data_IF_892347538688
#
_entry.id   IF_892347538688
#
_cell.length_a   1.000
_cell.length_b   1.000
_cell.length_c   1.000
_cell.angle_alpha   90.00
_cell.angle_beta   90.00
_cell.angle_gamma   90.00
#
_symmetry.space_group_name_H-M   'P 1'
#
loop_
_entity.id
_entity.type
_entity.pdbx_description
1 polymer ?
#
# COMPACT_ATOMS: atom_id res chain seq x y z
N UNK A 1 20.88 0.24 5.39
CA UNK A 1 21.01 1.74 4.45
C UNK A 1 22.14 1.79 3.57
N UNK A 2 22.05 1.36 2.22
CA UNK A 2 23.07 0.86 1.17
C UNK A 2 24.01 2.24 0.66
N UNK A 3 25.60 1.89 0.94
CA UNK A 3 26.13 3.04 0.71
C UNK A 3 26.11 3.66 -0.49
N UNK A 4 25.77 3.22 -1.85
CA UNK A 4 25.11 3.68 -3.05
C UNK A 4 24.13 4.85 -2.53
N UNK A 5 22.87 5.26 -1.89
CA UNK A 5 21.79 5.66 -1.60
C UNK A 5 22.25 6.80 -0.79
N UNK A 6 23.30 6.80 0.41
CA UNK A 6 23.51 7.73 1.07
C UNK A 6 25.05 8.82 0.17
N UNK A 7 25.24 8.14 -1.27
CA UNK A 7 25.76 9.05 -1.90
C UNK A 7 25.29 9.35 -2.84
N UNK A 8 23.83 9.03 -3.55
CA UNK A 8 22.88 9.63 -4.18
C UNK A 8 22.29 10.82 -3.10
N UNK A 9 21.97 10.80 -2.27
CA UNK A 9 21.29 11.89 -1.11
C UNK A 9 22.49 12.96 -0.92
N UNK A 10 23.65 12.35 -1.34
CA UNK A 10 24.91 13.84 -0.99
C UNK A 10 24.75 14.35 -2.60
N UNK A 11 24.97 13.59 -3.76
CA UNK A 11 24.92 14.23 -4.92
C UNK A 11 23.72 14.99 -5.24
N UNK A 12 22.61 14.63 -5.18
CA UNK A 12 21.20 15.06 -5.30
C UNK A 12 21.02 16.34 -4.03
N UNK A 13 21.65 16.35 -3.01
CA UNK A 13 21.64 17.43 -2.10
C UNK A 13 22.74 18.28 -2.69
N UNK A 14 23.64 18.14 -3.29
CA UNK A 14 24.85 18.76 -3.75
C UNK A 14 23.98 19.83 -4.66
N UNK A 15 23.42 18.92 -6.11
CA UNK A 15 22.55 19.37 -7.45
C UNK A 15 21.69 20.32 -7.27
N UNK A 16 21.19 20.24 -6.11
CA UNK A 16 20.02 21.20 -5.83
C UNK A 16 20.56 22.25 -4.80
N UNK A 17 21.64 21.88 -4.29
CA UNK A 17 22.29 23.56 -3.51
C UNK A 17 23.44 24.09 -4.47
N UNK A 18 23.41 23.62 -5.51
CA UNK A 18 24.10 24.31 -6.76
C UNK A 18 22.79 25.06 -7.59
N UNK A 19 21.84 24.43 -7.73
CA UNK A 19 20.71 24.88 -8.68
C UNK A 19 20.41 26.28 -7.76
N UNK A 20 20.17 25.88 -6.48
CA UNK A 20 19.45 27.21 -5.53
C UNK A 20 20.57 28.26 -5.41
N UNK A 21 22.01 28.01 -5.58
CA UNK A 21 22.73 29.23 -5.63
C UNK A 21 22.84 29.75 -7.07
N UNK A 22 22.63 29.16 -7.94
CA UNK A 22 22.88 29.46 -9.53
C UNK A 22 21.36 30.57 -9.34
N UNK A 23 20.47 29.93 -8.76
CA UNK A 23 19.01 30.62 -9.27
C UNK A 23 19.13 32.20 -8.35
N UNK A 24 19.55 32.06 -6.96
CA UNK A 24 19.60 33.18 -6.23
C UNK A 24 20.31 34.28 -6.50
N UNK A 25 21.61 33.67 -7.06
CA UNK A 25 22.23 34.70 -8.09
C UNK A 25 21.75 35.27 -9.36
N UNK A 26 21.00 34.52 -9.94
CA UNK A 26 20.80 34.89 -11.35
C UNK A 26 19.52 34.27 -11.49
N UNK A 27 18.37 35.32 -10.95
CA UNK A 27 16.71 35.06 -11.33
C UNK A 27 15.84 35.13 -12.05
N UNK A 28 16.37 35.30 -12.91
CA UNK A 28 16.01 35.67 -14.45
C UNK A 28 16.19 34.88 -15.48
N UNK A 29 17.58 33.71 -15.24
CA UNK A 29 17.28 32.98 -15.89
C UNK A 29 16.65 31.43 -15.64
N UNK A 30 16.42 30.53 -16.75
CA UNK A 30 15.24 29.80 -16.36
C UNK A 30 16.12 28.26 -16.02
N UNK A 31 15.71 27.52 -15.17
CA UNK A 31 16.44 26.82 -14.67
C UNK A 31 16.96 25.55 -15.64
N UNK A 32 16.66 25.34 -16.91
CA UNK A 32 17.21 24.95 -17.81
C UNK A 32 18.43 25.25 -18.40
N UNK A 33 18.51 26.51 -18.07
CA UNK A 33 19.33 27.57 -19.12
C UNK A 33 20.77 27.90 -17.76
N UNK A 34 20.16 27.31 -16.57
CA UNK A 34 21.07 27.09 -15.43
C UNK A 34 21.91 26.25 -15.43
N UNK A 35 21.25 24.54 -15.80
CA UNK A 35 21.85 23.56 -15.73
C UNK A 35 22.89 23.51 -16.87
N UNK A 36 22.44 23.81 -18.44
CA UNK A 36 23.30 23.88 -19.42
C UNK A 36 24.55 24.87 -19.04
N UNK A 37 24.93 25.65 -18.55
CA UNK A 37 26.40 26.21 -17.86
C UNK A 37 27.11 25.25 -17.11
N UNK A 38 26.20 24.79 -16.36
CA UNK A 38 27.01 24.00 -14.90
C UNK A 38 27.68 23.00 -15.74
N UNK A 39 26.93 22.22 -16.68
CA UNK A 39 27.62 21.07 -17.43
C UNK A 39 28.78 21.34 -18.34
N UNK A 40 28.99 22.93 -18.03
CA UNK A 40 29.88 23.13 -19.81
C UNK A 40 30.67 24.22 -18.77
N UNK A 41 31.31 24.29 -17.98
CA UNK A 41 32.80 25.16 -17.23
C UNK A 41 33.97 24.20 -18.25
N UNK A 42 34.50 24.81 -18.86
CA UNK A 42 35.62 24.68 -19.19
C UNK A 42 36.92 25.61 -18.86
N UNK A 43 37.77 25.64 -17.77
CA UNK A 43 39.02 26.45 -17.60
C UNK A 43 37.93 27.95 -17.03
N UNK A 44 37.01 27.71 -16.15
CA UNK A 44 36.16 28.76 -15.14
C UNK A 44 34.96 30.33 -16.54
N UNK A 45 35.40 29.27 -17.80
CA UNK A 45 34.73 30.30 -18.70
C UNK A 45 33.09 29.51 -18.65
N UNK A 46 32.13 30.03 -19.18
CA UNK A 46 30.85 29.45 -19.95
C UNK A 46 31.88 29.73 -21.69
N UNK A 47 31.00 28.66 -21.56
CA UNK A 47 31.26 28.39 -23.15
C UNK A 47 29.99 28.58 -24.31
N UNK A 48 29.81 29.32 -25.00
CA UNK A 48 27.96 28.96 -25.50
C UNK A 48 28.09 28.35 -26.75
N UNK A 49 27.36 27.39 -26.28
CA UNK A 49 26.75 26.21 -27.28
C UNK A 49 25.37 26.04 -26.94
N UNK A 50 25.06 25.98 -27.96
CA UNK A 50 23.70 25.78 -28.39
C UNK A 50 23.34 24.17 -28.49
N UNK A 51 22.80 23.63 -27.41
CA UNK A 51 22.12 22.39 -27.87
C UNK A 51 20.27 22.45 -28.03
N UNK A 52 20.17 22.06 -28.67
CA UNK A 52 18.43 21.63 -28.98
C UNK A 52 18.11 21.23 -27.93
N UNK A 53 16.92 21.56 -27.34
CA UNK A 53 15.98 20.96 -26.28
C UNK A 53 16.01 19.66 -26.19
N UNK A 54 15.74 18.86 -27.36
CA UNK A 54 15.83 17.95 -27.91
C UNK A 54 16.90 16.68 -27.33
N UNK A 55 17.51 17.15 -27.29
CA UNK A 55 18.83 16.14 -26.50
C UNK A 55 19.23 16.52 -24.89
N UNK A 56 18.71 17.59 -24.22
CA UNK A 56 18.77 17.83 -22.90
C UNK A 56 17.34 16.57 -22.44
N UNK A 57 15.90 16.69 -23.10
CA UNK A 57 15.41 16.15 -23.31
C UNK A 57 15.65 14.53 -23.13
N UNK A 58 16.28 13.88 -23.85
CA UNK A 58 16.92 12.67 -23.95
C UNK A 58 17.61 12.38 -22.61
N UNK A 59 18.93 12.99 -22.70
CA UNK A 59 19.53 12.67 -21.52
C UNK A 59 18.73 12.61 -20.11
N UNK A 60 17.97 13.68 -19.64
CA UNK A 60 17.00 13.45 -18.25
C UNK A 60 16.18 12.43 -18.77
N UNK A 61 15.62 11.96 -20.32
CA UNK A 61 14.77 10.58 -20.26
C UNK A 61 15.95 9.25 -20.15
N UNK A 62 17.13 9.52 -20.68
CA UNK A 62 18.13 8.35 -20.16
C UNK A 62 18.39 7.99 -18.92
N UNK A 63 18.75 8.95 -17.81
CA UNK A 63 18.85 8.81 -16.32
C UNK A 63 17.56 8.77 -15.54
N UNK A 64 16.62 9.51 -15.88
CA UNK A 64 15.64 9.77 -15.19
C UNK A 64 14.40 8.10 -15.38
N UNK A 65 14.39 7.52 -16.92
CA UNK A 65 13.72 6.58 -17.45
C UNK A 65 13.87 5.52 -16.33
N UNK A 66 14.72 4.81 -16.69
CA UNK A 66 15.44 3.72 -15.49
C UNK A 66 15.06 3.98 -13.81
N UNK A 67 15.46 5.59 -13.63
CA UNK A 67 14.89 5.76 -11.98
C UNK A 67 13.47 5.83 -11.74
N UNK A 68 12.82 5.98 -12.74
CA UNK A 68 11.12 5.97 -12.53
C UNK A 68 10.58 4.26 -12.93
N UNK A 69 11.27 3.60 -13.35
CA UNK A 69 11.33 2.07 -13.62
C UNK A 69 11.78 1.67 -12.48
N UNK A 70 12.54 2.34 -11.91
CA UNK A 70 13.73 1.64 -10.55
C UNK A 70 12.94 2.28 -9.20
N UNK A 71 12.18 3.20 -9.34
CA UNK A 71 11.02 3.73 -8.35
C UNK A 71 9.45 2.93 -8.22
N UNK A 72 8.94 2.25 -9.32
CA UNK A 72 8.05 1.65 -9.42
C UNK A 72 8.63 -0.19 -9.09
N UNK A 73 10.01 -0.42 -9.22
CA UNK A 73 10.11 -1.44 -8.71
C UNK A 73 11.09 -1.26 -7.06
N UNK A 74 11.26 0.08 -6.62
CA UNK A 74 11.47 0.17 -5.29
C UNK A 74 10.29 0.00 -4.13
N UNK A 75 9.00 0.44 -4.69
CA UNK A 75 7.76 0.20 -3.88
C UNK A 75 7.57 -1.20 -3.88
N UNK A 76 7.84 -2.01 -4.84
CA UNK A 76 8.40 -3.80 -4.77
C UNK A 76 9.45 -4.06 -3.97
N UNK A 77 10.57 -3.24 -3.56
CA UNK A 77 11.43 -4.17 -3.14
C UNK A 77 12.45 -3.44 -1.71
N UNK A 78 11.23 -2.59 -1.14
CA UNK A 78 11.42 -1.66 -0.06
C UNK A 78 10.22 -1.75 0.88
N UNK A 79 8.97 -2.46 0.72
CA UNK A 79 7.85 -2.69 1.69
C UNK A 79 7.87 -1.39 1.91
N UNK A 80 6.42 -0.68 0.93
CA UNK A 80 5.50 0.72 2.17
C UNK A 80 4.33 -0.75 2.94
N UNK A 81 5.39 -0.19 4.21
CA UNK A 81 4.18 -0.99 5.56
C UNK A 81 3.12 -0.07 5.95
N UNK A 82 2.68 0.68 4.88
CA UNK A 82 1.28 0.93 5.30
C UNK A 82 0.31 -0.13 5.44
N UNK A 83 -0.47 0.25 6.81
CA UNK A 83 -0.80 -0.82 7.55
C UNK A 83 -2.50 -0.11 7.70
N UNK A 84 -3.64 -1.07 7.22
CA UNK A 84 -5.13 -0.87 7.85
C UNK A 84 -5.28 -1.59 9.26
N UNK A 85 -4.96 -0.94 10.40
CA UNK A 85 -5.19 -1.83 11.64
C UNK A 85 -6.85 -2.11 12.13
N UNK A 86 -6.65 -3.69 11.99
CA UNK A 86 -7.50 -4.11 13.26
C UNK A 86 -7.34 -4.52 14.37
N UNK A 87 -8.57 -4.82 15.32
CA UNK A 87 -8.39 -5.64 16.47
C UNK A 87 -9.21 -6.78 16.72
N UNK A 88 -8.35 -7.73 16.85
CA UNK A 88 -8.87 -9.15 16.76
C UNK A 88 -8.39 -9.13 18.56
N UNK A 89 -9.88 -9.80 19.04
CA UNK A 89 -9.92 -10.20 20.51
C UNK A 89 -8.78 -8.85 21.65
N UNK A 90 -8.93 -7.88 21.05
CA UNK A 90 -8.58 -7.10 21.96
C UNK A 90 -6.76 -6.69 21.07
N UNK A 91 -6.15 -7.23 20.67
CA UNK A 91 -5.62 -7.52 19.78
C UNK A 91 -5.18 -6.54 18.68
N UNK A 92 -4.08 -5.60 18.43
CA UNK A 92 -4.15 -4.70 17.45
C UNK A 92 -3.00 -5.66 16.32
N UNK A 93 -3.84 -5.39 15.17
CA UNK A 93 -3.09 -5.85 13.86
C UNK A 93 -3.03 -5.11 12.67
N UNK A 94 -1.38 -4.79 12.05
CA UNK A 94 -1.79 -4.33 10.57
C UNK A 94 -1.75 -5.27 9.79
N UNK A 95 -2.90 -4.95 8.39
CA UNK A 95 -3.12 -5.19 7.40
C UNK A 95 -2.14 -4.79 6.76
N UNK A 96 -0.86 -5.63 5.61
CA UNK A 96 -0.81 -6.87 5.63
C UNK A 96 0.20 -7.05 6.58
N UNK A 97 0.07 -8.23 7.21
CA UNK A 97 0.91 -8.84 8.30
C UNK A 97 1.32 -10.35 7.99
N UNK A 98 2.38 -10.85 8.89
CA UNK A 98 2.67 -11.84 8.82
C UNK A 98 1.65 -13.32 9.12
N UNK A 99 1.65 -14.44 8.61
CA UNK A 99 0.77 -15.24 9.10
C UNK A 99 0.96 -15.61 10.75
N UNK A 100 2.27 -15.47 10.76
CA UNK A 100 2.50 -16.34 12.03
C UNK A 100 1.67 -15.17 13.37
N UNK A 101 1.77 -13.63 12.81
CA UNK A 101 0.98 -12.57 14.26
C UNK A 101 -0.52 -13.46 13.76
N UNK A 102 -1.29 -14.06 13.14
CA UNK A 102 -2.88 -14.78 13.90
C UNK A 102 -2.25 -16.10 14.08
N UNK A 103 -1.22 -17.04 13.58
CA UNK A 103 -0.91 -18.05 14.45
C UNK A 103 -0.62 -17.79 15.97
N UNK A 104 -0.21 -16.60 16.47
CA UNK A 104 0.13 -16.10 17.13
C UNK A 104 -1.31 -16.13 18.49
N UNK A 105 -2.42 -15.42 17.88
CA UNK A 105 -3.66 -15.70 18.13
C UNK A 105 -4.21 -16.65 18.39
N UNK A 106 -3.82 -17.99 18.21
CA UNK A 106 -4.23 -19.07 17.80
C UNK A 106 -5.21 -19.65 16.46
N UNK A 107 -5.17 -18.93 15.76
CA UNK A 107 -5.83 -19.29 14.15
C UNK A 107 -5.14 -20.22 13.66
N UNK A 108 -5.49 -21.51 12.42
CA UNK A 108 -4.89 -22.04 12.14
C UNK A 108 -5.68 -22.55 10.87
N UNK A 109 -4.85 -22.54 10.17
CA UNK A 109 -5.12 -23.02 8.37
C UNK A 109 -5.04 -24.16 8.85
N UNK A 110 -6.24 -25.55 7.86
CA UNK A 110 -6.11 -26.82 7.60
C UNK A 110 -4.54 -27.67 7.50
N UNK A 111 -4.09 -28.39 7.80
CA UNK A 111 -2.86 -28.73 7.79
C UNK A 111 -2.25 -29.37 6.33
N UNK A 112 -3.49 -29.63 5.39
CA UNK A 112 -3.04 -29.75 4.16
C UNK A 112 -2.70 -27.90 3.36
N UNK A 113 -3.36 -26.84 3.65
CA UNK A 113 -3.68 -25.80 3.25
C UNK A 113 -2.05 -25.26 3.40
N UNK A 114 -1.56 -25.36 4.46
CA UNK A 114 -0.24 -24.74 5.00
C UNK A 114 1.33 -25.27 4.06
N UNK A 115 1.10 -26.12 3.06
CA UNK A 115 2.00 -26.58 1.65
C UNK A 115 1.79 -25.79 0.67
N UNK A 116 0.53 -25.52 0.17
CA UNK A 116 0.71 -24.36 -1.26
C UNK A 116 0.94 -23.54 -1.50
N UNK A 117 2.05 -23.51 -2.53
CA UNK A 117 2.61 -22.45 -2.95
C UNK A 117 1.79 -21.58 -3.89
N UNK A 118 2.13 -20.38 -3.39
CA UNK A 118 1.87 -18.68 -4.03
C UNK A 118 2.74 -19.05 -5.14
N UNK A 119 2.20 -18.83 -6.22
CA UNK A 119 3.36 -17.93 -7.22
C UNK A 119 3.74 -16.28 -6.89
N UNK A 120 4.34 -16.08 -7.36
CA UNK A 120 5.55 -14.91 -6.69
C UNK A 120 4.34 -13.80 -7.48
N UNK A 121 4.08 -12.62 -7.35
CA UNK A 121 2.88 -11.27 -7.84
C UNK A 121 1.54 -11.44 -7.67
N UNK A 122 1.40 -12.79 -7.11
CA UNK A 122 -0.43 -13.21 -6.84
C UNK A 122 -0.50 -12.78 -5.35
N UNK A 123 -2.17 -13.20 -5.74
CA UNK A 123 -2.85 -13.19 -4.25
C UNK A 123 -3.73 -14.94 -4.49
N UNK A 124 -3.90 -15.52 -3.41
CA UNK A 124 -4.57 -16.54 -2.88
C UNK A 124 -6.02 -16.75 -3.57
N UNK A 125 -6.56 -17.69 -3.30
CA UNK A 125 -8.35 -17.56 -2.67
C UNK A 125 -8.06 -17.56 -1.41
N UNK A 126 -9.47 -17.47 -0.92
CA UNK A 126 -10.04 -17.18 0.20
C UNK A 126 -9.32 -18.59 1.39
N UNK A 127 -9.03 -18.51 2.23
CA UNK A 127 -9.20 -19.57 3.42
C UNK A 127 -9.33 -19.50 4.51
N UNK A 128 -10.25 -20.35 5.15
CA UNK A 128 -11.09 -20.16 6.40
C UNK A 128 -9.95 -20.60 7.66
N UNK A 129 -9.44 -19.78 8.68
CA UNK A 129 -8.96 -20.05 9.56
C UNK A 129 -9.53 -20.33 10.78
N UNK A 130 -9.47 -21.28 11.98
CA UNK A 130 -9.95 -21.41 13.06
C UNK A 130 -9.44 -20.90 14.32
N UNK A 131 -9.81 -20.06 15.84
CA UNK A 131 -8.87 -20.30 16.52
C UNK A 131 -9.89 -21.74 18.12
N UNK A 132 -8.75 -21.96 19.03
CA UNK A 132 -9.29 -22.93 19.65
C UNK A 132 -10.71 -22.75 20.32
N UNK A 133 -11.30 -21.44 20.42
CA UNK A 133 -12.12 -21.11 21.08
C UNK A 133 -13.49 -21.80 19.88
N UNK A 134 -13.57 -22.09 18.16
CA UNK A 134 -13.78 -22.30 17.04
C UNK A 134 -14.20 -21.14 16.57
N UNK A 135 -13.93 -19.69 16.79
CA UNK A 135 -13.98 -18.42 16.26
C UNK A 135 -13.06 -18.69 14.97
N UNK A 136 -14.08 -17.88 13.95
CA UNK A 136 -13.50 -17.93 12.10
C UNK A 136 -13.26 -16.61 11.87
N UNK A 137 -12.53 -16.70 10.95
CA UNK A 137 -12.01 -15.26 9.72
C UNK A 137 -11.74 -16.25 8.57
N UNK A 138 -11.73 -15.46 7.55
CA UNK A 138 -11.32 -15.79 6.18
C UNK A 138 -10.47 -14.54 5.87
N UNK A 139 -9.20 -15.32 5.26
CA UNK A 139 -7.75 -14.46 5.23
C UNK A 139 -7.71 -14.83 3.44
N UNK A 140 -7.06 -13.82 2.85
CA UNK A 140 -6.07 -13.96 1.68
C UNK A 140 -4.51 -13.87 1.67
N UNK A 141 -3.97 -13.99 1.64
CA UNK A 141 -2.28 -14.65 1.13
C UNK A 141 -2.11 -13.81 -0.28
N UNK A 142 -1.24 -12.59 0.08
CA UNK A 142 -0.33 -12.35 -1.30
C UNK A 142 1.32 -12.43 -1.33
N UNK A 143 1.44 -12.92 -2.46
CA UNK A 143 3.32 -13.15 -2.62
C UNK A 143 3.56 -11.84 -3.28
N UNK A 144 4.24 -10.92 -2.63
CA UNK A 144 4.46 -9.69 -2.76
C UNK A 144 6.07 -9.56 -3.33
N UNK A 145 6.41 -10.95 -3.36
CA UNK A 145 7.87 -11.22 -3.20
C UNK A 145 8.05 -11.53 -4.93
N UNK A 146 9.40 -12.22 -5.26
CA UNK A 146 9.78 -12.25 -6.60
C UNK A 146 9.96 -13.96 -6.95
N UNK A 147 9.74 -14.81 -6.18
CA UNK A 147 9.96 -16.15 -5.92
C UNK A 147 8.53 -16.76 -5.58
N UNK A 148 8.51 -17.64 -5.87
CA UNK A 148 6.92 -18.58 -5.49
C UNK A 148 7.43 -19.35 -4.24
N UNK A 149 6.40 -18.95 -3.27
CA UNK A 149 6.69 -19.27 -1.80
C UNK A 149 5.68 -19.82 -1.44
N UNK A 150 5.66 -20.84 -0.08
CA UNK A 150 4.56 -21.27 0.48
C UNK A 150 3.55 -20.36 1.13
N UNK A 151 2.38 -20.83 1.15
CA UNK A 151 1.37 -19.63 1.43
C UNK A 151 1.78 -19.29 2.99
N UNK A 152 2.24 -19.72 3.71
CA UNK A 152 2.35 -19.37 5.43
C UNK A 152 3.85 -18.56 5.86
N UNK A 153 4.69 -18.13 4.55
CA UNK A 153 5.60 -17.56 4.13
C UNK A 153 5.00 -16.37 3.43
N UNK A 154 3.99 -16.32 2.84
CA UNK A 154 3.10 -14.74 2.40
C UNK A 154 2.59 -14.42 3.28
N UNK A 155 2.30 -12.26 2.86
CA UNK A 155 1.62 -11.67 3.47
C UNK A 155 0.29 -12.14 3.72
N UNK A 156 -0.83 -11.93 5.06
CA UNK A 156 -1.68 -11.95 4.68
C UNK A 156 -2.46 -10.29 3.98
N UNK A 157 -3.12 -10.49 3.21
CA UNK A 157 -3.25 -9.06 2.88
C UNK A 157 -5.22 -8.90 2.98
N UNK A 158 -5.79 -9.60 2.97
CA UNK A 158 -7.12 -9.53 3.35
C UNK A 158 -7.52 -10.53 3.98
N UNK A 159 -8.85 -9.80 5.26
CA UNK A 159 -9.49 -10.22 6.04
C UNK A 159 -10.99 -10.04 5.98
N UNK A 160 -11.60 -10.93 6.14
CA UNK A 160 -12.94 -10.94 5.94
C UNK A 160 -13.58 -11.52 6.97
N UNK A 161 -14.90 -11.44 7.61
CA UNK A 161 -15.40 -11.22 9.09
C UNK A 161 -17.05 -11.54 8.70
N UNK A 162 -17.26 -12.32 9.45
CA UNK A 162 -19.25 -12.45 9.53
C UNK A 162 -19.53 -12.55 11.00
N UNK A 163 -20.57 -12.14 11.56
CA UNK A 163 -21.30 -12.53 12.73
C UNK A 163 -21.37 -13.58 13.19
N UNK A 164 -21.88 -14.38 11.67
CA UNK A 164 -22.00 -15.98 12.33
C UNK A 164 -20.80 -16.43 12.64
N UNK A 165 -19.40 -16.08 12.68
CA UNK A 165 -18.14 -16.57 13.15
C UNK A 165 -17.61 -16.26 14.67
N UNK A 166 -18.89 -15.69 14.81
CA UNK A 166 -18.28 -15.49 16.94
C UNK A 166 -17.33 -14.73 17.01
N UNK A 167 -16.11 -14.05 16.48
CA UNK A 167 -15.60 -13.29 16.59
C UNK A 167 -14.98 -11.79 16.96
N UNK A 168 -14.91 -11.46 18.23
CA UNK A 168 -14.96 -9.81 18.21
C UNK A 168 -13.93 -9.13 18.07
N UNK A 169 -14.48 -8.44 16.44
CA UNK A 169 -13.43 -7.47 15.50
C UNK A 169 -13.78 -5.87 15.34
N UNK A 170 -12.49 -5.14 15.47
CA UNK A 170 -12.96 -3.86 15.36
C UNK A 170 -11.73 -3.41 14.02
N UNK A 171 -12.65 -2.79 13.59
CA UNK A 171 -11.52 -1.65 12.69
C UNK A 171 -11.28 -0.52 13.08
N UNK A 172 -9.89 0.00 12.69
CA UNK A 172 -9.11 1.23 13.44
C UNK A 172 -10.32 2.34 13.38
N UNK A 173 -10.74 2.61 12.95
CA UNK A 173 -12.33 3.82 13.33
C UNK A 173 -13.43 3.57 14.39
N UNK A 174 -13.37 2.13 15.23
CA UNK A 174 -14.24 1.38 16.04
C UNK A 174 -15.42 0.82 15.80
N UNK A 175 -15.42 0.59 13.92
CA UNK A 175 -16.58 -0.25 13.62
C UNK A 175 -16.35 -1.48 13.61
N UNK A 176 -17.55 -1.81 14.31
CA UNK A 176 -17.59 -3.59 14.85
C UNK A 176 -18.83 -4.30 14.28
N UNK A 177 -19.05 -5.21 14.75
CA UNK A 177 -20.20 -6.12 14.35
C UNK A 177 -21.72 -5.69 15.05
N UNK A 178 -22.46 -5.92 14.16
CA UNK A 178 -23.97 -5.24 14.74
C UNK A 178 -23.99 -4.01 15.20
N UNK A 179 -22.96 -2.78 14.53
CA UNK A 179 -23.21 -1.51 14.66
C UNK A 179 -23.96 -1.20 13.97
N UNK A 180 -24.93 -0.36 14.02
CA UNK A 180 -25.93 0.09 13.05
C UNK A 180 -25.43 0.76 12.33
N UNK A 181 -26.14 1.02 10.68
CA UNK A 181 -25.96 1.17 9.26
C UNK A 181 -25.28 2.72 9.87
N UNK A 182 -26.54 3.53 10.42
CA UNK A 182 -25.68 5.07 10.81
C UNK A 182 -25.02 5.42 11.66
N UNK A 183 -24.95 4.44 12.82
CA UNK A 183 -23.67 4.73 12.86
C UNK A 183 -21.92 4.68 12.51
N UNK A 184 -22.05 3.28 11.86
CA UNK A 184 -20.89 3.21 10.61
C UNK A 184 -20.81 4.54 10.02
N UNK A 185 -22.02 4.94 9.23
CA UNK A 185 -21.75 5.72 8.48
C UNK A 185 -21.26 7.42 9.01
N UNK A 186 -21.32 8.08 9.94
CA UNK A 186 -20.94 8.82 10.99
C UNK A 186 -19.39 8.74 11.16
N UNK A 187 -18.99 7.46 11.53
CA UNK A 187 -17.62 6.87 11.94
C UNK A 187 -17.26 7.36 10.35
N UNK A 188 -17.42 6.21 9.42
CA UNK A 188 -16.32 5.98 8.35
C UNK A 188 -16.90 6.88 7.02
N UNK A 189 -17.63 7.95 7.34
CA UNK A 189 -18.27 9.04 6.62
C UNK A 189 -19.27 8.26 5.04
N UNK A 190 -18.33 8.89 4.29
CA UNK A 190 -19.72 8.64 3.03
C UNK A 190 -19.32 7.76 2.24
N UNK A 191 -19.66 6.31 2.13
CA UNK A 191 -18.80 5.09 1.31
C UNK A 191 -18.69 5.99 -0.28
N UNK A 192 -17.55 4.91 -0.80
CA UNK A 192 -17.68 5.08 -2.23
C UNK A 192 -18.96 4.70 -3.67
N UNK A 193 -19.19 5.89 -4.66
CA UNK A 193 -20.16 6.01 -5.58
C UNK A 193 -20.20 4.68 -5.88
N UNK A 194 -19.03 3.70 -6.37
CA UNK A 194 -18.86 3.21 -7.64
C UNK A 194 -19.42 0.99 -7.17
N UNK A 195 -19.78 1.04 -6.17
CA UNK A 195 -20.03 -0.81 -5.35
C UNK A 195 -20.73 -0.71 -4.24
N UNK A 196 -21.54 0.55 -3.59
CA UNK A 196 -22.37 0.29 -2.65
C UNK A 196 -23.49 -0.53 -3.47
N UNK A 197 -24.09 -0.99 -2.71
CA UNK A 197 -25.42 -2.28 -2.92
C UNK A 197 -26.04 -1.97 -1.72
N UNK A 198 -27.58 -2.22 -1.45
CA UNK A 198 -28.86 -1.95 -0.66
C UNK A 198 -27.72 -2.85 0.27
N UNK A 199 -27.16 -3.65 0.64
CA UNK A 199 -26.70 -5.07 1.37
C UNK A 199 -25.07 -4.83 1.92
N UNK A 200 -24.48 -3.64 1.06
CA UNK A 200 -23.07 -3.52 1.27
C UNK A 200 -22.36 -2.14 0.99
N UNK A 201 -21.69 -1.14 1.95
CA UNK A 201 -20.97 0.11 1.76
C UNK A 201 -19.48 -0.16 1.68
N UNK A 202 -18.94 0.25 0.89
CA UNK A 202 -17.36 0.35 -0.07
C UNK A 202 -16.78 1.72 0.88
N UNK A 203 -15.82 1.50 1.50
CA UNK A 203 -14.95 2.44 1.50
C UNK A 203 -13.23 2.28 1.04
N UNK A 204 -12.95 2.75 0.23
CA UNK A 204 -11.57 3.19 -0.32
C UNK A 204 -10.87 4.32 0.27
N UNK A 205 -9.94 3.82 1.17
CA UNK A 205 -8.62 4.71 1.98
C UNK A 205 -7.51 4.61 1.34
N UNK A 206 -6.70 5.47 0.75
CA UNK A 206 -5.33 5.42 0.33
C UNK A 206 -4.58 5.94 1.42
N UNK A 207 -3.60 4.77 1.60
CA UNK A 207 -2.59 5.09 2.91
C UNK A 207 -1.61 5.12 1.86
N UNK A 208 -0.51 6.15 2.06
CA UNK A 208 0.82 5.98 1.22
C UNK A 208 0.58 5.44 -0.46
N UNK A 209 1.46 4.50 -0.79
CA UNK A 209 1.31 4.09 -2.02
C UNK A 209 0.10 2.87 -2.42
N UNK A 210 -0.30 2.70 -0.96
CA UNK A 210 -1.41 1.47 -0.61
C UNK A 210 -2.69 1.70 -0.92
N UNK A 211 -3.74 1.15 -1.74
CA UNK A 211 -4.92 0.97 -1.26
C UNK A 211 -5.70 0.28 -0.61
N UNK A 212 -6.36 0.49 0.64
CA UNK A 212 -7.37 -0.49 1.05
C UNK A 212 -8.53 -0.04 0.81
N UNK A 213 -9.56 -1.29 0.55
CA UNK A 213 -10.78 -1.74 0.58
C UNK A 213 -11.67 -2.20 1.54
N UNK A 214 -12.15 -1.27 2.48
CA UNK A 214 -13.38 -2.31 3.48
C UNK A 214 -14.45 -1.63 2.74
N UNK A 215 -14.67 -3.19 2.73
CA UNK A 215 -16.36 -3.21 2.97
C UNK A 215 -16.84 -3.87 3.99
N UNK A 216 -18.06 -3.05 4.54
CA UNK A 216 -19.03 -3.23 5.23
C UNK A 216 -20.66 -3.72 5.23
N UNK A 217 -20.52 -5.48 5.39
CA UNK A 217 -22.15 -5.82 4.61
C UNK A 217 -23.22 -5.88 5.79
N UNK A 218 -24.28 -5.80 5.34
CA UNK A 218 -25.35 -5.09 6.08
C UNK A 218 -26.59 -6.58 6.06
N UNK A 219 -26.89 -7.22 7.72
CA UNK A 219 -28.47 -8.10 7.64
C UNK A 219 -29.27 -7.96 6.63
N UNK A 220 -30.00 -8.69 5.84
CA UNK A 220 -30.92 -9.13 5.00
C UNK A 220 -32.22 -9.16 6.47
N UNK A 221 -32.80 -8.02 6.94
CA UNK A 221 -34.13 -7.85 7.23
C UNK A 221 -35.11 -7.20 7.35
N UNK A 222 -36.16 -8.43 6.24
CA UNK A 222 -36.99 -7.40 5.39
C UNK A 222 -37.17 -6.23 4.56
N UNK A 223 -35.70 -6.55 3.96
CA UNK A 223 -35.64 -5.74 2.79
C UNK A 223 -34.74 -4.30 3.21
N UNK A 224 -34.17 -3.60 4.01
CA UNK A 224 -32.71 -2.86 4.58
C UNK A 224 -31.69 -3.33 5.40
N UNK A 225 -30.74 -3.65 5.19
CA UNK A 225 -29.51 -3.57 5.90
C UNK A 225 -29.59 -2.37 7.31
N UNK A 226 -29.97 -3.03 8.38
CA UNK A 226 -30.26 -2.59 9.99
C UNK A 226 -28.65 -2.86 10.37
N UNK A 227 -28.36 -3.29 10.60
CA UNK A 227 -26.63 -3.78 11.43
C UNK A 227 -25.64 -4.53 10.46
N UNK A 228 -24.58 -4.14 11.09
CA UNK A 228 -23.30 -4.81 10.25
C UNK A 228 -23.34 -6.00 10.46
N UNK A 229 -22.83 -7.26 9.27
CA UNK A 229 -23.02 -8.31 9.23
C UNK A 229 -21.90 -9.21 8.93
N UNK A 230 -21.01 -8.59 8.24
CA UNK A 230 -19.43 -8.45 7.90
C UNK A 230 -18.95 -7.41 7.57
N UNK A 231 -17.23 -7.72 7.94
CA UNK A 231 -16.37 -6.53 7.45
C UNK A 231 -15.66 -7.03 6.94
N UNK A 232 -14.90 -6.90 5.74
CA UNK A 232 -13.76 -7.11 4.61
C UNK A 232 -12.94 -5.92 4.69
N UNK A 233 -11.47 -6.24 4.99
CA UNK A 233 -10.46 -5.54 4.52
C UNK A 233 -9.78 -5.67 3.96
N UNK A 234 -9.36 -5.32 2.58
CA UNK A 234 -8.56 -6.02 1.56
C UNK A 234 -7.47 -4.92 0.80
N UNK A 235 -6.34 -5.06 0.74
CA UNK A 235 -5.50 -4.30 0.54
C UNK A 235 -5.00 -4.59 -1.59
N UNK A 236 -5.35 -3.62 -2.08
CA UNK A 236 -5.80 -3.76 -3.28
C UNK A 236 -4.08 -3.10 -3.42
N UNK A 237 -3.58 -4.00 -4.54
CA UNK A 237 -2.33 -3.77 -5.68
C UNK A 237 -2.96 -3.40 -6.93
N UNK A 238 -3.07 -2.48 -7.44
CA UNK A 238 -2.65 -2.11 -8.60
C UNK A 238 -1.82 -3.16 -9.95
#
# INVERSE_FOLDING_TARGET
>A
MDKLIIIFLIIFGLLMTIIGIVDYKYPNLSWEYSLSRILHVKDGKPTDFHYSSKKIFSIFFMIAGPILMVAGTADLIWGNNATYDIVIEGEEIGIPCAYTDLEALGYQLEPNEKSEILMAGKMSLSYTVINADGEKILIRFGNRGKEDKVITECDVVSVYIEKEYGTDIQISNGVTLGMSVSNVKSVMGKPDKGSSSIYSDRYVEQKWANEFEVTIGYMEDGGLGTDVSSISIQLNND
#
